data_IF_199216925907
#
_entry.id   IF_199216925907
#
_cell.length_a   1.000
_cell.length_b   1.000
_cell.length_c   1.000
_cell.angle_alpha   90.00
_cell.angle_beta   90.00
_cell.angle_gamma   90.00
#
_symmetry.space_group_name_H-M   'P 1'
#
loop_
_entity.id
_entity.type
_entity.pdbx_description
1 polymer ?
#
# COMPACT_ATOMS: atom_id res chain seq x y z
N UNK A 1 -70.36 2.89 -7.35
CA UNK A 1 -68.78 3.06 -6.97
C UNK A 1 -67.71 3.57 -6.44
N UNK A 2 -68.13 3.82 -4.96
CA UNK A 2 -67.54 2.40 -4.46
C UNK A 2 -65.50 2.66 -4.21
N UNK A 3 -65.58 2.75 -2.70
CA UNK A 3 -63.80 3.46 -2.76
C UNK A 3 -63.03 2.38 -2.48
N UNK A 4 -63.16 1.58 -2.92
CA UNK A 4 -62.40 0.32 -3.34
C UNK A 4 -61.37 0.44 -4.66
N UNK A 5 -61.51 1.37 -5.30
CA UNK A 5 -60.20 1.22 -6.64
C UNK A 5 -59.05 2.38 -6.47
N UNK A 6 -58.77 2.86 -5.05
CA UNK A 6 -57.76 3.93 -5.13
C UNK A 6 -56.68 3.41 -4.06
N UNK A 7 -56.77 2.33 -3.53
CA UNK A 7 -56.19 1.30 -2.23
C UNK A 7 -55.47 0.34 -2.66
N UNK A 8 -55.86 0.23 -4.12
CA UNK A 8 -54.41 -1.03 -4.49
C UNK A 8 -53.28 -1.02 -5.24
N UNK A 9 -52.93 0.28 -5.17
CA UNK A 9 -51.40 0.49 -5.79
C UNK A 9 -50.99 1.27 -4.67
N UNK A 10 -50.70 0.96 -3.41
CA UNK A 10 -49.76 1.64 -2.44
C UNK A 10 -49.49 0.07 -1.61
N UNK A 11 -49.90 -0.66 -1.70
CA UNK A 11 -49.65 -1.84 -1.29
C UNK A 11 -48.79 -2.70 -2.06
N UNK A 12 -48.07 -2.19 -3.00
CA UNK A 12 -47.23 -3.31 -4.24
C UNK A 12 -45.65 -2.41 -3.57
N UNK A 13 -45.40 -1.26 -3.20
CA UNK A 13 -44.33 -0.28 -2.98
C UNK A 13 -43.80 -0.99 -1.73
N UNK A 14 -44.37 -1.10 -0.52
CA UNK A 14 -44.28 -1.42 0.81
C UNK A 14 -43.64 -2.93 1.15
N UNK A 15 -43.63 -3.78 0.41
CA UNK A 15 -43.06 -4.96 0.37
C UNK A 15 -41.92 -5.54 -0.05
N UNK A 16 -40.30 -4.45 -0.52
CA UNK A 16 -39.40 -5.02 -0.49
C UNK A 16 -38.42 -3.92 -0.16
N UNK A 17 -38.54 -3.49 1.19
CA UNK A 17 -37.69 -3.50 2.25
C UNK A 17 -37.52 -3.78 3.02
N UNK A 18 -37.78 -5.03 3.30
CA UNK A 18 -37.27 -6.06 4.75
C UNK A 18 -37.16 -7.42 3.97
N UNK A 19 -35.59 -7.37 2.97
CA UNK A 19 -34.85 -8.19 2.84
C UNK A 19 -34.23 -8.05 4.05
N UNK A 20 -33.93 -8.51 5.43
CA UNK A 20 -32.73 -9.77 5.62
C UNK A 20 -32.21 -8.15 5.90
N UNK A 21 -31.15 -8.41 6.86
CA UNK A 21 -29.66 -8.19 7.69
C UNK A 21 -29.57 -9.44 7.39
N UNK A 22 -29.70 -10.80 5.97
CA UNK A 22 -28.51 -11.90 6.40
C UNK A 22 -27.27 -11.24 6.54
N UNK A 23 -27.03 -11.02 7.76
CA UNK A 23 -25.26 -11.11 8.25
C UNK A 23 -25.06 -12.19 6.87
N UNK A 24 -24.03 -12.10 5.90
CA UNK A 24 -24.12 -13.06 4.88
C UNK A 24 -22.09 -13.21 5.53
N UNK A 25 -22.78 -14.17 6.41
CA UNK A 25 -21.78 -15.32 7.00
C UNK A 25 -21.12 -16.05 5.87
N UNK A 26 -20.54 -15.50 5.53
CA UNK A 26 -19.62 -17.07 4.51
C UNK A 26 -19.03 -16.85 3.29
N UNK A 27 -18.72 -15.37 2.88
CA UNK A 27 -17.32 -15.01 1.97
C UNK A 27 -16.09 -15.48 2.54
N UNK A 28 -15.67 -17.01 1.88
CA UNK A 28 -14.33 -17.01 2.85
C UNK A 28 -13.22 -15.81 3.27
N UNK A 29 -13.17 -16.18 4.00
CA UNK A 29 -12.54 -14.74 4.69
C UNK A 29 -11.07 -15.23 3.79
N UNK A 30 -10.70 -14.60 3.09
CA UNK A 30 -9.48 -15.01 2.47
C UNK A 30 -8.26 -15.18 3.73
N UNK A 31 -7.66 -16.11 3.96
CA UNK A 31 -6.69 -16.47 4.75
C UNK A 31 -5.49 -14.95 4.56
N UNK A 32 -5.27 -14.61 5.45
CA UNK A 32 -4.03 -13.07 5.60
C UNK A 32 -2.82 -13.85 5.25
N UNK A 33 -2.20 -13.75 4.24
CA UNK A 33 -0.66 -14.52 3.82
C UNK A 33 -0.54 -13.72 3.30
N UNK A 34 0.55 -13.16 3.52
CA UNK A 34 1.84 -12.29 3.28
C UNK A 34 3.08 -13.17 2.51
N UNK A 35 2.90 -12.61 1.28
CA UNK A 35 4.08 -13.20 0.44
C UNK A 35 5.67 -13.12 0.85
N UNK A 36 6.36 -13.95 0.87
CA UNK A 36 7.97 -13.83 1.00
C UNK A 36 8.29 -13.10 -0.09
N UNK A 37 9.16 -11.99 0.12
CA UNK A 37 10.08 -11.17 -1.00
C UNK A 37 11.06 -11.94 -1.66
N UNK A 38 11.05 -11.59 -2.94
CA UNK A 38 12.00 -12.34 -3.87
C UNK A 38 12.89 -12.63 -3.44
N UNK A 39 13.33 -13.69 -4.02
CA UNK A 39 15.16 -14.66 -3.56
C UNK A 39 15.67 -13.33 -4.72
N UNK A 40 15.27 -13.08 -5.99
CA UNK A 40 16.27 -12.52 -7.17
C UNK A 40 15.49 -11.11 -6.82
N UNK A 41 16.55 -10.10 -5.88
CA UNK A 41 16.39 -8.73 -6.26
C UNK A 41 16.82 -7.60 -7.27
N UNK A 42 17.18 -8.32 -8.15
CA UNK A 42 17.93 -7.99 -9.65
C UNK A 42 17.12 -7.00 -9.94
N UNK A 43 15.94 -6.83 -10.77
CA UNK A 43 14.94 -5.49 -10.65
C UNK A 43 15.50 -4.69 -9.71
N UNK A 44 14.93 -4.63 -8.37
CA UNK A 44 15.17 -3.48 -7.75
C UNK A 44 16.23 -3.07 -7.60
N UNK A 45 17.33 -3.63 -7.79
CA UNK A 45 18.80 -2.99 -7.73
C UNK A 45 19.30 -2.21 -9.36
N UNK A 46 18.65 -2.80 -10.50
CA UNK A 46 18.49 -2.04 -11.26
C UNK A 46 18.34 -0.64 -11.43
N UNK A 47 17.09 -0.45 -10.86
CA UNK A 47 15.86 1.10 -10.23
C UNK A 47 16.80 2.07 -9.50
N UNK A 48 17.20 1.08 -8.46
CA UNK A 48 18.04 1.80 -7.21
C UNK A 48 19.48 2.22 -8.19
N UNK A 49 20.24 1.69 -8.90
CA UNK A 49 21.74 1.80 -9.37
C UNK A 49 21.58 2.59 -10.65
N UNK A 50 20.58 2.73 -11.23
CA UNK A 50 20.32 3.52 -12.84
C UNK A 50 20.15 5.43 -12.04
N UNK A 51 19.45 5.24 -10.58
CA UNK A 51 19.07 6.54 -10.19
C UNK A 51 19.97 6.91 -9.23
N UNK A 52 21.21 6.12 -8.68
CA UNK A 52 22.12 6.57 -8.31
C UNK A 52 23.38 7.00 -9.80
N UNK A 53 23.25 6.43 -10.12
CA UNK A 53 24.45 6.66 -11.48
C UNK A 53 23.91 8.29 -12.19
N UNK A 54 22.34 8.40 -12.37
CA UNK A 54 22.03 9.39 -12.94
C UNK A 54 22.39 10.94 -11.89
N UNK A 55 22.31 10.22 -10.37
CA UNK A 55 23.16 11.06 -9.68
C UNK A 55 24.53 11.67 -9.80
N UNK A 56 25.36 10.65 -9.52
CA UNK A 56 26.93 10.87 -9.99
C UNK A 56 26.88 11.00 -10.99
N UNK A 57 26.59 11.74 -12.40
CA UNK A 57 26.14 11.85 -13.30
C UNK A 57 25.92 13.28 -13.21
N UNK A 58 25.61 13.94 -12.31
CA UNK A 58 24.80 15.12 -11.66
C UNK A 58 23.55 15.72 -13.08
N UNK A 59 23.08 14.99 -13.64
CA UNK A 59 21.91 15.02 -14.55
C UNK A 59 20.21 14.98 -14.17
N UNK A 60 19.54 15.55 -14.64
CA UNK A 60 18.34 15.33 -14.64
C UNK A 60 17.77 13.45 -14.13
N UNK A 61 17.22 13.63 -13.22
CA UNK A 61 15.98 14.91 -12.46
C UNK A 61 17.20 15.45 -11.51
N UNK A 62 18.07 15.08 -10.67
CA UNK A 62 19.10 15.41 -9.55
C UNK A 62 18.99 17.10 -9.65
N UNK A 63 18.95 17.73 -11.14
CA UNK A 63 19.82 19.04 -10.93
C UNK A 63 18.72 19.93 -10.22
N UNK A 64 17.56 19.65 -10.47
CA UNK A 64 16.40 20.37 -9.67
C UNK A 64 16.05 19.65 -8.51
N UNK A 65 16.62 18.57 -8.08
CA UNK A 65 15.91 18.10 -6.37
C UNK A 65 16.81 17.81 -5.38
N UNK A 66 16.24 18.76 -4.28
CA UNK A 66 16.95 18.97 -2.91
C UNK A 66 17.49 17.46 -2.82
N UNK A 67 18.46 16.85 -2.07
CA UNK A 67 18.76 15.85 -1.26
C UNK A 67 18.05 15.42 0.13
N UNK A 68 17.39 16.41 0.60
CA UNK A 68 16.62 16.49 1.79
C UNK A 68 15.71 15.57 2.18
N UNK A 69 14.99 15.89 0.37
CA UNK A 69 13.82 15.22 0.39
C UNK A 69 13.14 13.99 -0.13
N UNK A 70 14.67 13.63 0.26
CA UNK A 70 14.83 11.84 -0.66
C UNK A 70 14.65 10.85 0.39
N UNK A 71 14.79 11.01 1.54
CA UNK A 71 14.35 9.96 2.60
C UNK A 71 12.94 9.81 3.07
N UNK A 72 12.89 8.64 2.91
CA UNK A 72 11.28 7.89 3.14
C UNK A 72 11.85 7.84 4.86
N UNK A 73 10.29 8.26 5.87
CA UNK A 73 9.83 7.79 7.20
C UNK A 73 10.23 6.81 7.68
N UNK A 74 10.92 6.72 8.61
CA UNK A 74 11.10 5.07 9.14
C UNK A 74 9.72 4.72 10.11
N UNK A 75 9.75 3.01 10.20
CA UNK A 75 8.71 2.23 10.48
C UNK A 75 9.00 1.62 12.04
N UNK A 76 10.70 2.37 12.46
CA UNK A 76 11.33 1.41 13.63
C UNK A 76 10.45 1.05 14.96
N UNK A 77 9.68 2.26 14.82
CA UNK A 77 8.63 2.31 16.23
C UNK A 77 7.14 1.82 16.00
N UNK A 78 7.33 1.76 15.03
CA UNK A 78 5.49 1.12 14.85
C UNK A 78 5.55 0.11 15.12
N UNK A 79 4.35 -0.43 15.62
CA UNK A 79 3.58 -1.82 15.91
C UNK A 79 3.24 -2.68 14.60
N UNK A 80 3.12 -4.14 14.75
CA UNK A 80 3.05 -4.84 13.33
C UNK A 80 1.90 -4.71 12.51
N UNK A 81 0.85 -3.89 13.45
CA UNK A 81 -0.13 -3.54 12.22
C UNK A 81 -0.20 -2.18 11.79
N UNK A 82 0.58 -1.56 12.45
CA UNK A 82 1.16 -0.14 12.30
C UNK A 82 1.83 -0.08 10.84
N UNK A 83 2.64 -1.16 11.13
CA UNK A 83 3.77 -1.37 10.24
C UNK A 83 3.32 -1.54 8.26
N UNK A 84 2.03 -2.27 8.84
CA UNK A 84 1.25 -2.95 7.71
C UNK A 84 0.24 -1.95 6.90
N UNK A 85 -0.14 -1.12 7.54
CA UNK A 85 -0.65 0.15 7.38
C UNK A 85 0.27 1.22 7.04
N UNK A 86 1.20 1.50 7.55
CA UNK A 86 2.13 2.56 6.98
C UNK A 86 2.69 1.79 5.74
N UNK A 87 3.15 0.33 5.59
CA UNK A 87 3.51 -0.71 4.21
C UNK A 87 2.40 0.00 3.02
N UNK A 88 0.94 -0.37 3.35
CA UNK A 88 0.00 0.33 2.69
C UNK A 88 -0.22 1.30 2.03
N UNK A 89 0.20 2.78 2.57
CA UNK A 89 0.52 4.84 2.51
C UNK A 89 1.76 4.20 1.48
N UNK A 90 3.02 3.90 1.57
CA UNK A 90 4.46 3.67 0.51
C UNK A 90 3.50 3.25 -0.42
N UNK A 91 3.21 1.61 -0.56
CA UNK A 91 2.81 1.15 -1.65
C UNK A 91 1.95 1.86 -2.75
N UNK A 92 0.87 2.98 -1.86
CA UNK A 92 -0.34 3.90 -2.51
C UNK A 92 0.64 5.15 -3.39
N UNK A 93 1.82 4.99 -2.62
CA UNK A 93 2.60 6.58 -3.30
C UNK A 93 3.38 5.55 -4.29
N UNK A 94 4.40 4.37 -4.21
CA UNK A 94 5.40 4.09 -5.20
C UNK A 94 4.64 3.32 -6.55
N UNK A 95 3.60 2.62 -6.25
CA UNK A 95 3.04 2.13 -7.36
C UNK A 95 2.39 3.07 -8.59
N UNK A 96 1.86 3.84 -7.97
CA UNK A 96 1.14 4.95 -9.13
C UNK A 96 3.03 5.57 -9.61
N UNK A 97 3.45 5.92 -9.44
CA UNK A 97 4.75 6.44 -9.54
C UNK A 97 5.43 5.57 -10.14
N UNK A 98 5.96 4.23 -10.06
CA UNK A 98 6.18 3.76 -10.67
C UNK A 98 5.88 2.84 -12.49
N UNK A 99 4.19 2.99 -12.33
CA UNK A 99 3.02 2.82 -13.35
C UNK A 99 3.30 4.00 -14.18
N UNK A 100 3.91 5.11 -13.94
CA UNK A 100 3.58 6.87 -14.62
C UNK A 100 4.96 7.00 -14.67
N UNK A 101 6.04 6.05 -14.94
CA UNK A 101 7.51 6.75 -14.72
C UNK A 101 7.63 7.05 -16.11
N UNK A 102 8.32 8.43 -16.54
CA UNK A 102 9.04 8.73 -17.43
C UNK A 102 10.13 8.47 -18.48
N UNK A 103 10.91 7.34 -17.34
CA UNK A 103 12.12 6.83 -18.28
C UNK A 103 11.32 5.65 -18.43
N UNK A 104 11.86 4.98 -20.16
CA UNK A 104 11.16 4.06 -20.33
C UNK A 104 12.65 3.17 -20.58
N UNK A 105 13.97 3.79 -19.89
CA UNK A 105 15.26 2.78 -20.00
C UNK A 105 15.19 1.77 -19.22
N UNK A 106 14.18 1.76 -17.92
CA UNK A 106 13.98 0.57 -16.74
C UNK A 106 12.75 0.39 -16.73
N UNK A 107 11.81 0.26 -17.63
CA UNK A 107 10.64 -0.62 -18.16
C UNK A 107 10.50 -1.97 -17.88
N UNK A 108 11.08 -2.44 -18.05
CA UNK A 108 11.87 -4.01 -17.39
C UNK A 108 11.50 -4.34 -16.09
N UNK A 109 13.02 -3.64 -15.59
CA UNK A 109 12.73 -3.45 -14.27
C UNK A 109 11.49 -3.08 -13.36
N UNK A 110 10.98 -1.86 -14.19
CA UNK A 110 10.18 -1.72 -13.31
C UNK A 110 8.45 -2.75 -13.49
N UNK A 111 8.27 -3.11 -14.57
CA UNK A 111 7.42 -4.18 -14.70
C UNK A 111 7.51 -5.36 -13.70
N UNK A 112 8.93 -5.78 -13.69
CA UNK A 112 8.99 -7.09 -13.03
C UNK A 112 9.26 -6.80 -11.08
N UNK A 113 9.31 -4.91 -10.91
CA UNK A 113 9.05 -4.85 -9.76
C UNK A 113 7.56 -4.60 -9.48
N UNK A 114 6.81 -4.38 -10.42
CA UNK A 114 5.19 -4.18 -10.01
C UNK A 114 4.42 -5.25 -10.12
N UNK A 115 5.22 -6.79 -10.96
CA UNK A 115 4.12 -7.82 -10.99
C UNK A 115 4.70 -8.46 -9.38
N UNK A 116 5.24 -7.75 -8.44
CA UNK A 116 5.53 -7.99 -7.67
C UNK A 116 4.68 -7.33 -6.18
N UNK A 117 4.95 -6.02 -6.36
CA UNK A 117 4.49 -5.21 -5.39
C UNK A 117 2.82 -4.83 -5.65
N UNK A 118 2.18 -5.11 -6.83
CA UNK A 118 0.54 -4.87 -7.05
C UNK A 118 -0.07 -6.12 -6.27
N UNK A 119 0.60 -7.26 -6.37
CA UNK A 119 -0.31 -8.77 -5.14
C UNK A 119 0.32 -8.00 -4.24
N UNK A 120 1.37 -7.82 -3.44
CA UNK A 120 1.14 -7.63 -2.30
C UNK A 120 0.70 -6.52 -1.67
N UNK A 121 0.50 -5.49 -2.52
CA UNK A 121 -0.40 -4.48 -1.91
C UNK A 121 -2.17 -5.17 -1.70
N UNK A 122 -2.49 -6.02 -2.47
CA UNK A 122 -3.91 -6.46 -2.51
C UNK A 122 -4.10 -7.84 -1.76
N UNK A 123 -2.42 -8.84 -1.24
CA UNK A 123 -2.70 -9.49 -0.01
C UNK A 123 -2.92 -8.48 1.34
N UNK A 124 -1.61 -7.44 1.22
CA UNK A 124 -1.76 -6.47 2.58
C UNK A 124 -2.93 -6.14 3.22
N UNK A 125 -3.90 -5.79 2.01
CA UNK A 125 -5.67 -5.04 2.31
C UNK A 125 -5.96 -6.31 3.20
N UNK A 126 -5.79 -7.41 2.60
CA UNK A 126 -7.03 -8.56 3.00
C UNK A 126 -6.45 -8.90 4.47
N UNK A 127 -5.28 -8.92 4.73
CA UNK A 127 -4.25 -8.87 5.78
C UNK A 127 -5.28 -8.01 7.08
N UNK A 128 -5.26 -6.69 6.54
CA UNK A 128 -5.56 -5.42 7.52
C UNK A 128 -6.98 -5.65 7.42
N UNK A 129 -7.89 -6.10 7.02
CA UNK A 129 -8.95 -6.44 7.78
C UNK A 129 -9.58 -7.33 8.96
N UNK A 130 -7.85 -8.07 8.87
CA UNK A 130 -7.68 -9.22 10.47
C UNK A 130 -7.69 -7.83 12.01
N UNK A 131 -6.74 -6.61 11.59
CA UNK A 131 -6.93 -6.39 12.51
C UNK A 131 -7.79 -5.50 13.20
N UNK A 132 -7.20 -5.80 14.98
CA UNK A 132 -8.28 -6.04 16.15
C UNK A 132 -8.82 -4.51 16.28
N UNK A 133 -9.86 -4.17 16.37
CA UNK A 133 -10.73 -3.30 16.32
C UNK A 133 -10.51 -2.12 17.76
N UNK A 134 -9.36 -2.54 18.53
CA UNK A 134 -9.40 -1.53 19.55
C UNK A 134 -8.15 -0.89 19.58
N UNK A 135 -7.08 -0.67 18.44
CA UNK A 135 -5.77 -0.75 17.65
C UNK A 135 -6.02 1.34 18.13
N UNK A 136 -5.82 1.96 18.84
CA UNK A 136 -5.60 3.45 18.95
C UNK A 136 -4.56 3.44 18.34
N UNK A 137 -4.65 4.27 17.45
CA UNK A 137 -3.55 5.02 16.45
C UNK A 137 -2.31 5.41 17.50
N UNK A 138 -1.09 4.98 17.20
CA UNK A 138 -0.02 6.16 17.89
C UNK A 138 0.45 7.26 17.37
N UNK A 139 0.93 8.32 18.14
CA UNK A 139 1.49 9.48 17.67
C UNK A 139 2.87 8.84 16.51
N UNK A 140 3.44 7.82 16.26
CA UNK A 140 3.98 7.32 15.57
C UNK A 140 4.16 6.76 14.34
N UNK A 141 2.53 6.51 14.40
CA UNK A 141 2.27 6.45 13.26
C UNK A 141 1.06 7.67 12.62
N UNK A 142 0.96 8.23 13.15
CA UNK A 142 0.78 9.74 12.41
C UNK A 142 1.61 11.02 12.39
N UNK A 143 3.07 10.42 12.82
CA UNK A 143 4.51 11.04 12.77
C UNK A 143 4.74 10.47 11.15
N UNK A 144 4.98 9.19 10.76
CA UNK A 144 4.95 8.48 9.81
C UNK A 144 3.79 9.29 8.24
N UNK A 145 2.80 9.34 8.48
CA UNK A 145 1.31 9.83 8.21
C UNK A 145 2.48 10.93 7.78
N UNK A 146 2.77 12.31 8.22
CA UNK A 146 2.76 13.83 8.32
C UNK A 146 4.36 13.39 7.20
N UNK A 147 5.30 12.49 7.68
CA UNK A 147 6.66 11.80 7.19
C UNK A 147 6.40 12.02 5.70
N UNK A 148 5.20 10.89 4.90
CA UNK A 148 5.32 10.73 4.04
C UNK A 148 4.43 11.94 3.37
N UNK A 149 3.45 12.43 3.78
CA UNK A 149 3.02 13.67 3.38
C UNK A 149 3.70 14.22 2.61
N UNK A 150 4.85 15.15 3.38
CA UNK A 150 5.82 15.72 3.44
C UNK A 150 6.94 15.15 2.60
N UNK A 151 7.20 14.53 2.27
CA UNK A 151 7.93 13.25 1.15
C UNK A 151 7.32 13.41 0.11
N UNK A 152 6.09 13.32 -0.03
CA UNK A 152 5.07 13.59 -1.58
C UNK A 152 5.51 15.03 -2.01
N UNK A 153 4.56 15.81 -1.03
CA UNK A 153 4.90 17.32 -1.62
C UNK A 153 5.71 17.57 -1.67
N UNK A 154 7.24 17.48 -1.25
CA UNK A 154 8.08 18.53 -1.39
C UNK A 154 8.67 17.93 -2.56
N UNK A 155 9.05 16.38 -2.74
CA UNK A 155 9.65 15.75 -4.47
C UNK A 155 8.42 17.16 -5.08
N UNK A 156 7.55 16.74 -5.29
CA UNK A 156 6.50 17.16 -6.36
C UNK A 156 6.22 18.52 -6.29
N UNK A 157 6.55 19.12 -5.70
CA UNK A 157 6.54 20.67 -5.78
C UNK A 157 8.05 21.29 -6.28
N UNK A 158 9.10 20.17 -6.37
CA UNK A 158 10.02 20.51 -6.84
C UNK A 158 9.69 19.94 -8.38
N UNK A 159 9.66 18.93 -8.81
CA UNK A 159 9.15 18.17 -9.80
C UNK A 159 8.65 16.90 -9.90
N UNK A 160 7.71 16.59 -10.77
CA UNK A 160 7.17 14.55 -10.66
C UNK A 160 8.16 14.23 -11.02
N UNK A 161 9.44 14.70 -11.57
CA UNK A 161 10.57 13.51 -11.99
C UNK A 161 11.72 13.53 -10.44
N UNK A 162 11.11 14.32 -9.73
CA UNK A 162 12.38 14.37 -8.48
C UNK A 162 11.43 13.41 -7.84
N UNK A 163 10.19 12.97 -7.47
CA UNK A 163 9.34 11.98 -6.84
C UNK A 163 9.38 10.70 -7.65
N UNK A 164 9.76 10.20 -9.05
CA UNK A 164 10.33 9.57 -9.42
C UNK A 164 11.67 9.43 -8.84
N UNK A 165 12.83 10.12 -8.61
CA UNK A 165 13.64 9.76 -7.97
C UNK A 165 14.02 9.53 -6.53
N UNK A 166 13.00 9.79 -5.61
CA UNK A 166 13.16 9.46 -4.83
C UNK A 166 12.73 8.35 -4.51
N UNK A 167 11.86 7.74 -5.41
CA UNK A 167 10.76 6.72 -5.47
C UNK A 167 12.30 4.93 -5.63
N UNK A 168 12.69 5.81 -6.79
CA UNK A 168 14.00 4.63 -6.93
C UNK A 168 14.43 4.69 -6.19
N UNK A 169 15.36 5.78 -5.56
CA UNK A 169 16.00 5.60 -4.72
C UNK A 169 15.75 4.74 -3.26
N UNK A 170 14.36 5.02 -3.39
CA UNK A 170 13.84 4.14 -1.32
C UNK A 170 13.59 2.53 -1.89
N UNK A 171 13.58 2.05 -3.48
CA UNK A 171 13.04 0.93 -4.00
C UNK A 171 13.78 -0.22 -2.67
N UNK A 172 14.92 -0.10 -2.72
CA UNK A 172 15.58 -1.26 -1.61
C UNK A 172 15.25 -1.06 -0.36
N UNK A 173 14.59 0.04 0.15
CA UNK A 173 14.74 0.27 1.46
C UNK A 173 13.16 0.10 2.16
N UNK A 174 12.23 0.53 0.88
CA UNK A 174 10.77 -0.70 0.57
C UNK A 174 10.68 -1.94 0.77
N UNK A 175 11.30 -2.58 -0.41
CA UNK A 175 11.72 -4.05 -0.12
C UNK A 175 12.12 -4.84 1.33
N UNK A 176 13.32 -4.01 1.92
CA UNK A 176 13.69 -4.39 3.07
C UNK A 176 12.48 -4.50 4.14
N UNK A 177 11.74 -3.30 4.31
CA UNK A 177 10.30 -3.19 5.40
C UNK A 177 9.28 -4.10 4.95
N UNK A 178 8.97 -4.98 3.45
CA UNK A 178 8.38 -5.52 3.10
C UNK A 178 9.03 -7.25 3.82
N UNK A 179 10.15 -7.34 3.79
CA UNK A 179 10.47 -8.12 3.90
C UNK A 179 10.79 -8.44 5.91
N UNK A 180 10.61 -7.89 6.61
CA UNK A 180 10.84 -7.30 7.48
C UNK A 180 9.19 -7.69 8.35
N UNK A 181 7.98 -6.95 7.62
CA UNK A 181 6.34 -6.94 8.16
C UNK A 181 6.25 -8.69 7.60
N UNK A 182 6.67 -9.38 6.76
CA UNK A 182 6.49 -10.82 6.05
C UNK A 182 6.86 -11.98 7.01
N UNK A 183 8.53 -11.61 7.57
CA UNK A 183 8.69 -12.44 8.74
C UNK A 183 7.81 -12.32 9.45
N UNK A 184 8.07 -11.34 10.40
CA UNK A 184 6.86 -11.18 11.64
C UNK A 184 5.56 -11.89 11.46
N UNK A 185 5.04 -11.99 10.36
CA UNK A 185 3.61 -12.88 9.97
C UNK A 185 3.89 -13.93 10.37
N UNK A 186 5.16 -14.41 9.75
CA UNK A 186 4.94 -16.29 9.52
C UNK A 186 5.83 -16.42 10.87
N UNK A 187 6.25 -15.82 11.96
CA UNK A 187 6.59 -16.10 12.99
C UNK A 187 5.30 -16.41 14.02
N UNK A 188 4.53 -16.45 13.92
CA UNK A 188 3.24 -16.08 14.94
C UNK A 188 3.27 -18.12 14.65
N UNK A 189 3.42 -18.51 15.97
CA UNK A 189 2.67 -20.02 16.25
C UNK A 189 1.24 -20.01 16.36
N UNK A 190 0.53 -20.84 15.29
CA UNK A 190 -0.44 -21.67 15.32
C UNK A 190 -1.38 -21.66 16.78
N UNK A 191 -1.23 -21.07 17.44
CA UNK A 191 -2.57 -21.13 18.96
C UNK A 191 -3.41 -21.82 18.62
N UNK A 192 -3.31 -23.47 18.49
CA UNK A 192 -4.65 -24.77 18.20
C UNK A 192 -5.16 -23.84 19.55
N UNK A 193 -6.47 -23.56 18.79
CA UNK A 193 -7.84 -23.35 20.17
C UNK A 193 -8.25 -24.30 19.78
N UNK A 194 -7.39 -25.68 20.80
CA UNK A 194 -8.20 -27.06 21.40
C UNK A 194 -8.67 -26.27 22.48
N UNK A 195 -10.55 -26.18 22.14
CA UNK A 195 -11.79 -26.62 23.43
C UNK A 195 -12.90 -26.81 22.32
#
# INVERSE_FOLDING_TARGET
ISVAAKLCLLASVALLISLENHDVDGAPRRTCYLPKTPENRAAFRTIRNKYEDLRFDGVEPWQNCSEKYLQLPKMDNLTKWEKMGAMELQLNLFIPVLQNQSETTFAKATSEVLEFLLPYREDLKVCMQHRPSHHQESGYLQGFKDGLQQFNTSNTEQSPKCLEAAVGMNILSLLQEIKGISLHHHHQPRHHSNN
#
